data_IF_234149694791
#
_entry.id   IF_234149694791
#
_cell.length_a   1.000
_cell.length_b   1.000
_cell.length_c   1.000
_cell.angle_alpha   90.00
_cell.angle_beta   90.00
_cell.angle_gamma   90.00
#
_symmetry.space_group_name_H-M   'P 1'
#
loop_
_entity.id
_entity.type
_entity.pdbx_description
1 polymer ?
#
# COMPACT_ATOMS: atom_id res chain seq x y z
N UNK A 1 -24.64 0.95 -75.78
CA UNK A 1 -24.66 2.31 -74.80
C UNK A 1 -24.24 2.49 -73.73
N UNK A 2 -22.81 2.91 -73.21
CA UNK A 2 -22.35 3.94 -72.26
C UNK A 2 -22.25 3.04 -70.57
N UNK A 3 -21.00 2.73 -69.42
CA UNK A 3 -20.84 2.13 -68.84
C UNK A 3 -20.52 2.27 -67.11
N UNK A 4 -20.24 1.55 -66.78
CA UNK A 4 -19.79 1.64 -64.89
C UNK A 4 -19.39 0.33 -64.50
N UNK A 5 -18.26 -0.27 -63.19
CA UNK A 5 -17.57 0.91 -63.02
C UNK A 5 -16.42 -0.19 -62.55
N UNK A 6 -15.19 0.34 -62.61
CA UNK A 6 -13.83 0.32 -61.49
C UNK A 6 -13.43 -0.92 -61.49
N UNK A 7 -12.29 -1.31 -61.79
CA UNK A 7 -11.25 -1.13 -61.26
C UNK A 7 -11.05 -1.63 -59.94
N UNK A 8 -9.72 -2.46 -59.17
CA UNK A 8 -8.55 -2.56 -59.79
C UNK A 8 -7.43 -3.80 -58.57
N UNK A 9 -7.23 -4.39 -59.33
CA UNK A 9 -5.29 -4.54 -58.83
C UNK A 9 -5.45 -4.94 -57.75
N UNK A 10 -4.51 -6.24 -57.07
CA UNK A 10 -3.50 -7.01 -58.05
C UNK A 10 -2.74 -7.56 -56.99
N UNK A 11 -2.27 -8.67 -57.30
CA UNK A 11 -1.20 -9.43 -56.56
C UNK A 11 0.00 -9.14 -56.52
N UNK A 12 0.58 -9.26 -55.24
CA UNK A 12 1.88 -9.39 -55.25
C UNK A 12 2.32 -9.86 -53.54
N UNK A 13 2.89 -11.43 -53.34
CA UNK A 13 3.34 -11.50 -51.95
C UNK A 13 4.59 -11.19 -52.22
N UNK A 14 5.74 -11.50 -51.04
CA UNK A 14 5.46 -12.56 -49.96
C UNK A 14 6.22 -11.88 -48.65
N UNK A 15 6.23 -13.06 -47.92
CA UNK A 15 7.44 -13.41 -46.28
C UNK A 15 7.76 -12.02 -45.63
N UNK A 16 7.02 -12.54 -44.06
CA UNK A 16 7.81 -12.21 -43.06
C UNK A 16 7.58 -12.21 -41.52
N UNK A 17 7.73 -13.60 -40.88
CA UNK A 17 8.19 -13.37 -39.46
C UNK A 17 6.99 -13.72 -38.03
N UNK A 18 7.42 -14.28 -37.43
CA UNK A 18 7.00 -14.12 -35.89
C UNK A 18 5.85 -14.71 -35.45
N UNK A 19 5.38 -15.76 -35.00
CA UNK A 19 4.85 -16.31 -33.62
C UNK A 19 4.40 -15.03 -32.82
N UNK A 20 2.75 -14.44 -32.77
CA UNK A 20 2.31 -14.32 -31.36
C UNK A 20 1.17 -14.93 -31.00
N UNK A 21 1.38 -15.83 -30.09
CA UNK A 21 -0.25 -16.82 -29.75
C UNK A 21 -0.50 -15.29 -28.44
N UNK A 22 -1.56 -14.82 -28.62
CA UNK A 22 -2.07 -13.54 -27.29
C UNK A 22 -1.67 -14.17 -25.97
N UNK A 23 -0.87 -14.09 -25.19
CA UNK A 23 -0.93 -14.64 -23.95
C UNK A 23 -1.60 -13.72 -22.95
N UNK A 24 -2.79 -13.98 -22.32
CA UNK A 24 -3.57 -13.27 -21.50
C UNK A 24 -2.85 -13.29 -20.56
N UNK A 25 -1.35 -12.72 -20.24
CA UNK A 25 -0.72 -12.67 -18.86
C UNK A 25 -0.97 -11.34 -18.71
N UNK A 26 -2.19 -10.62 -17.96
CA UNK A 26 -1.82 -9.35 -17.10
C UNK A 26 -1.44 -9.48 -16.07
N UNK A 27 -0.19 -9.31 -15.52
CA UNK A 27 0.35 -9.51 -14.60
C UNK A 27 -0.34 -8.98 -13.27
N UNK A 28 -0.69 -9.59 -12.25
CA UNK A 28 -0.91 -9.29 -10.66
C UNK A 28 -0.33 -7.29 -10.89
N UNK A 29 -1.16 -6.77 -10.81
CA UNK A 29 -0.37 -5.41 -10.66
C UNK A 29 0.52 -5.28 -9.60
N UNK A 30 1.26 -4.95 -9.44
CA UNK A 30 2.39 -4.61 -8.24
C UNK A 30 1.50 -3.54 -7.23
N UNK A 31 1.09 -4.28 -6.60
CA UNK A 31 0.16 -3.28 -5.14
C UNK A 31 1.71 -3.03 -4.44
N UNK A 32 1.84 -1.62 -5.11
CA UNK A 32 2.86 -0.62 -4.75
C UNK A 32 3.59 -1.29 -3.21
N UNK A 33 4.44 -2.23 -3.24
CA UNK A 33 5.78 -2.13 -2.06
C UNK A 33 6.00 -0.29 -1.84
N UNK A 34 4.72 0.33 -1.12
CA UNK A 34 5.09 1.22 -0.89
C UNK A 34 5.99 0.47 0.59
N UNK A 35 7.01 1.14 0.31
CA UNK A 35 8.40 0.89 1.16
C UNK A 35 7.84 1.43 1.96
N UNK A 36 7.17 0.40 3.33
CA UNK A 36 6.68 0.72 4.96
C UNK A 36 7.89 0.96 5.18
N UNK A 37 8.36 2.45 5.74
CA UNK A 37 9.25 2.28 6.62
C UNK A 37 9.80 1.08 7.52
N UNK A 38 10.39 0.17 7.19
CA UNK A 38 10.34 -1.11 7.72
C UNK A 38 10.13 -0.89 9.05
N UNK A 39 10.45 0.31 10.00
CA UNK A 39 10.52 0.22 11.36
C UNK A 39 9.50 1.03 11.66
N UNK A 40 8.00 0.75 10.67
CA UNK A 40 6.64 1.22 11.61
C UNK A 40 5.36 0.85 10.59
N UNK A 41 4.64 0.23 11.18
CA UNK A 41 3.23 0.51 11.43
C UNK A 41 1.98 1.23 11.36
N UNK A 42 1.21 0.90 10.35
CA UNK A 42 0.66 2.30 10.28
C UNK A 42 -0.90 2.27 10.23
N UNK A 43 -1.90 3.44 11.11
CA UNK A 43 -3.11 2.63 10.79
C UNK A 43 -3.66 2.28 11.64
N UNK A 44 -4.93 2.47 12.55
CA UNK A 44 -5.89 2.18 13.51
C UNK A 44 -6.08 0.03 14.01
N UNK A 45 -6.12 -0.10 12.27
CA UNK A 45 -6.40 -2.08 12.82
C UNK A 45 -5.15 -2.85 12.98
N UNK A 46 -4.07 -1.66 11.95
CA UNK A 46 -2.67 -2.57 11.50
C UNK A 46 -2.28 -2.63 12.29
N UNK A 47 -2.44 -1.46 13.63
CA UNK A 47 -1.52 -0.93 14.91
C UNK A 47 -2.57 -1.78 16.26
N UNK A 48 -3.49 -2.23 16.26
CA UNK A 48 -4.52 -3.02 16.70
C UNK A 48 -3.80 -4.60 16.65
N UNK A 49 -3.42 -4.94 15.32
CA UNK A 49 -3.70 -6.38 15.07
C UNK A 49 -1.94 -6.23 15.06
N UNK A 50 -1.04 -5.58 15.15
CA UNK A 50 0.79 -5.80 15.46
C UNK A 50 0.54 -5.84 17.13
N UNK A 51 -0.12 -5.09 17.61
CA UNK A 51 0.02 -4.94 19.53
C UNK A 51 -0.66 -6.76 19.72
N UNK A 52 -1.40 -7.00 18.85
CA UNK A 52 -2.76 -8.33 19.51
C UNK A 52 -1.38 -9.62 19.45
N UNK A 53 -0.74 -9.58 17.85
CA UNK A 53 0.76 -10.28 18.07
C UNK A 53 1.82 -10.50 18.91
N UNK A 54 1.74 -9.27 19.62
CA UNK A 54 3.05 -9.27 19.89
C UNK A 54 4.06 -8.71 19.57
N UNK A 55 4.42 -7.72 18.68
CA UNK A 55 5.23 -7.43 17.67
C UNK A 55 5.78 -6.98 18.57
N UNK A 56 7.54 -7.06 18.84
CA UNK A 56 8.18 -6.04 19.66
C UNK A 56 8.25 -4.67 18.99
N UNK A 57 7.66 -4.14 19.70
CA UNK A 57 7.44 -2.38 19.68
C UNK A 57 8.23 -1.74 20.34
N UNK A 58 8.81 -0.16 19.99
CA UNK A 58 9.34 0.56 20.67
C UNK A 58 8.96 1.52 21.36
N UNK A 59 7.72 2.40 20.37
CA UNK A 59 6.73 3.46 21.36
C UNK A 59 5.25 3.61 20.34
N UNK A 60 4.52 3.86 20.46
CA UNK A 60 2.85 4.12 19.97
C UNK A 60 2.91 5.67 19.69
N UNK A 61 3.12 6.39 18.37
CA UNK A 61 2.46 7.74 18.22
C UNK A 61 1.39 7.36 17.43
N UNK A 62 0.86 8.86 17.96
CA UNK A 62 -0.65 9.41 17.99
C UNK A 62 -0.43 10.70 17.39
N UNK A 63 -1.60 11.11 16.46
CA UNK A 63 -1.73 12.44 15.95
C UNK A 63 -1.73 13.00 16.93
N UNK A 64 -1.69 14.50 16.80
CA UNK A 64 -2.35 15.42 17.59
C UNK A 64 -3.82 15.66 17.31
N UNK A 65 -5.07 15.99 18.11
CA UNK A 65 -6.08 15.85 17.83
C UNK A 65 -6.75 14.75 16.81
N UNK A 66 -6.17 13.15 16.84
CA UNK A 66 -6.89 12.44 16.78
C UNK A 66 -8.12 11.53 17.41
N UNK A 67 -9.19 11.39 16.03
CA UNK A 67 -10.62 10.33 17.01
C UNK A 67 -10.18 9.47 17.42
N UNK A 68 -10.53 9.62 19.05
CA UNK A 68 -10.50 8.19 20.16
C UNK A 68 -11.89 7.44 19.64
N UNK A 69 -11.86 6.33 18.80
CA UNK A 69 -12.63 5.39 18.66
C UNK A 69 -12.56 4.39 19.60
N UNK A 70 -13.11 3.19 19.32
CA UNK A 70 -12.84 1.60 20.12
C UNK A 70 -12.30 1.18 19.75
N UNK A 71 -11.24 1.46 18.55
CA UNK A 71 -9.91 0.49 18.02
C UNK A 71 -8.73 1.62 18.77
N UNK A 72 -8.81 2.50 18.88
CA UNK A 72 -7.61 3.50 19.57
C UNK A 72 -7.76 3.34 20.57
N UNK A 73 -8.77 2.78 21.11
CA UNK A 73 -8.57 3.04 22.58
C UNK A 73 -8.36 1.78 23.15
N UNK A 74 -8.73 0.49 22.27
CA UNK A 74 -8.16 -0.70 22.23
C UNK A 74 -6.27 -0.65 22.08
N UNK A 75 -5.93 -0.02 20.98
CA UNK A 75 -4.63 0.07 20.96
C UNK A 75 -3.93 0.75 21.56
N UNK A 76 -4.41 1.47 22.68
CA UNK A 76 -4.08 2.67 24.04
C UNK A 76 -3.58 1.78 25.13
N UNK A 77 -4.78 0.94 25.32
CA UNK A 77 -4.94 -0.39 26.36
C UNK A 77 -3.48 -1.24 26.14
N UNK A 78 -3.82 -1.89 24.66
CA UNK A 78 -2.82 -3.27 24.59
C UNK A 78 -1.22 -2.51 24.30
N UNK A 79 -1.21 -1.36 24.33
CA UNK A 79 0.32 -0.47 24.09
C UNK A 79 0.61 -0.11 25.93
N UNK A 80 -0.31 0.09 26.70
CA UNK A 80 0.23 0.02 28.24
C UNK A 80 0.30 -1.00 28.91
N UNK A 81 -0.39 -2.40 28.25
CA UNK A 81 -0.14 -3.35 29.07
C UNK A 81 1.40 -4.16 28.51
N UNK A 82 1.62 -3.58 27.28
CA UNK A 82 3.26 -4.07 26.74
C UNK A 82 4.58 -3.06 27.49
N UNK A 83 3.83 -1.95 28.67
CA UNK A 83 4.55 -1.18 28.45
C UNK A 83 5.37 -0.31 27.54
N UNK A 84 4.54 -0.03 26.52
CA UNK A 84 5.32 1.11 25.26
C UNK A 84 4.64 2.43 25.58
N UNK A 85 5.92 3.04 25.60
CA UNK A 85 5.91 4.66 25.84
C UNK A 85 4.73 4.91 24.48
N UNK A 86 3.72 5.74 24.64
CA UNK A 86 2.28 6.26 24.21
C UNK A 86 3.03 8.20 23.98
N UNK A 87 2.93 8.53 22.60
CA UNK A 87 3.51 9.93 22.49
C UNK A 87 3.12 10.62 21.01
N UNK A 88 2.42 11.60 21.56
CA UNK A 88 1.65 12.68 20.67
C UNK A 88 2.37 13.46 20.03
N UNK A 89 2.12 13.24 19.12
CA UNK A 89 2.85 14.22 17.48
C UNK A 89 1.78 14.93 16.57
N UNK A 90 2.70 15.88 16.14
CA UNK A 90 1.91 16.15 14.82
C UNK A 90 1.80 15.23 13.77
N UNK A 91 0.21 15.25 12.95
CA UNK A 91 0.82 14.99 11.59
C UNK A 91 1.54 14.44 10.61
N UNK A 92 2.09 15.74 10.44
CA UNK A 92 3.12 15.61 9.46
C UNK A 92 4.35 14.60 9.96
N UNK A 93 4.52 14.61 11.12
CA UNK A 93 5.71 13.81 11.64
C UNK A 93 5.00 12.06 11.20
N UNK A 94 4.28 11.74 11.97
CA UNK A 94 3.49 10.31 11.56
C UNK A 94 3.49 10.33 10.05
N UNK A 95 3.08 11.00 8.82
CA UNK A 95 3.40 10.89 7.86
C UNK A 95 4.78 10.53 7.04
N UNK A 96 6.13 11.31 7.83
CA UNK A 96 7.20 10.92 7.71
C UNK A 96 7.88 9.60 7.99
N UNK A 97 7.07 9.60 9.33
CA UNK A 97 7.45 7.81 10.65
C UNK A 97 6.71 6.83 9.19
N UNK A 98 5.76 6.96 8.89
CA UNK A 98 5.27 5.62 8.41
C UNK A 98 5.21 5.44 6.63
N UNK A 99 5.27 6.91 6.17
CA UNK A 99 5.61 6.86 4.25
C UNK A 99 4.70 6.71 3.75
N UNK A 100 3.30 7.16 4.68
CA UNK A 100 1.93 7.21 4.11
C UNK A 100 1.01 8.54 5.23
N UNK A 101 0.02 8.78 4.08
CA UNK A 101 -1.25 9.79 4.60
C UNK A 101 -2.05 8.82 4.95
N UNK A 102 -2.30 7.56 5.05
CA UNK A 102 -3.33 6.38 5.30
C UNK A 102 -2.93 6.29 7.34
N UNK A 103 -2.36 6.97 7.73
CA UNK A 103 -1.41 6.48 9.32
C UNK A 103 -3.09 6.75 10.28
N UNK A 104 -4.10 7.28 9.74
CA UNK A 104 -5.58 7.18 10.70
C UNK A 104 -5.65 8.35 11.78
N UNK A 105 -4.00 8.84 12.17
CA UNK A 105 -3.64 9.55 13.21
C UNK A 105 -2.97 8.79 14.06
N UNK A 106 -2.59 7.13 14.03
CA UNK A 106 -2.02 5.98 14.91
C UNK A 106 -0.94 5.55 14.12
N UNK A 107 0.23 5.55 14.35
CA UNK A 107 1.68 4.55 14.09
C UNK A 107 2.06 4.01 14.89
N UNK A 108 2.94 2.73 15.18
CA UNK A 108 3.44 1.35 16.01
C UNK A 108 4.59 1.60 14.93
N UNK A 109 6.08 2.40 15.98
CA UNK A 109 7.17 1.88 15.78
C UNK A 109 7.73 0.80 16.26
N UNK A 110 7.97 -0.28 15.13
CA UNK A 110 9.01 -1.55 15.29
C UNK A 110 10.13 -1.31 16.10
N UNK A 111 10.63 -2.43 16.62
CA UNK A 111 12.35 -2.42 16.87
C UNK A 111 12.21 -3.24 15.87
N UNK A 112 13.79 -3.10 14.74
CA UNK A 112 14.12 -4.15 13.99
C UNK A 112 14.69 -5.14 14.31
N UNK A 113 14.92 -5.90 13.96
CA UNK A 113 15.49 -7.68 14.69
C UNK A 113 16.47 -7.46 14.54
N UNK A 114 17.65 -7.47 15.58
CA UNK A 114 18.79 -7.65 15.70
C UNK A 114 19.26 -9.10 15.73
#
# INVERSE_FOLDING_TARGET
>A
MRPGRKRREAEAAPKRTTNAPRTGGRKPESRLETRANADAVAGRNSVVEALRAKIPAKELLIAERAEIDERMTEALRLAKNQDLGIKEVARGVLDGVTGTTMHQGIALIIKPFA
#
